data_IF_451448108110
#
_entry.id   IF_451448108110
#
_cell.length_a   1.000
_cell.length_b   1.000
_cell.length_c   1.000
_cell.angle_alpha   90.00
_cell.angle_beta   90.00
_cell.angle_gamma   90.00
#
_symmetry.space_group_name_H-M   'P 1'
#
loop_
_entity.id
_entity.type
_entity.pdbx_description
1 polymer ?
#
# COMPACT_ATOMS: atom_id res chain seq x y z
N UNK A 1 24.68 24.36 13.28
CA UNK A 1 24.88 25.90 13.14
C UNK A 1 22.93 25.78 12.89
N UNK A 2 22.27 26.59 14.12
CA UNK A 2 20.71 26.86 13.50
C UNK A 2 20.26 27.94 12.33
N UNK A 3 19.38 26.86 11.84
CA UNK A 3 18.93 28.05 10.65
C UNK A 3 17.76 28.39 10.63
N UNK A 4 17.42 29.69 9.89
CA UNK A 4 16.08 30.59 10.31
C UNK A 4 15.26 29.80 9.10
N UNK A 5 14.40 29.79 8.75
CA UNK A 5 13.44 29.35 7.60
C UNK A 5 11.70 30.40 8.05
N UNK A 6 11.89 31.34 6.78
CA UNK A 6 10.41 31.97 6.71
C UNK A 6 9.63 31.11 5.92
N UNK A 7 8.71 31.14 6.25
CA UNK A 7 7.26 30.29 5.98
C UNK A 7 5.96 31.23 5.63
N UNK A 8 5.23 30.98 4.66
CA UNK A 8 3.70 31.87 4.55
C UNK A 8 2.90 31.06 4.47
N UNK A 9 2.18 31.66 5.59
CA UNK A 9 0.77 30.72 5.70
C UNK A 9 -0.69 31.62 5.69
N UNK A 10 -1.17 30.74 5.33
CA UNK A 10 -3.14 31.61 5.00
C UNK A 10 -3.90 31.38 6.15
N UNK A 11 -4.04 30.99 7.52
CA UNK A 11 -4.67 30.47 8.33
C UNK A 11 -3.87 30.43 9.79
N UNK A 12 -4.34 30.91 10.57
CA UNK A 12 -3.86 31.22 12.25
C UNK A 12 -3.75 29.68 12.85
N UNK A 13 -4.06 28.79 11.96
CA UNK A 13 -3.93 27.45 12.51
C UNK A 13 -2.69 26.78 11.84
N UNK A 14 -2.47 27.18 11.22
CA UNK A 14 -1.24 26.67 10.13
C UNK A 14 -0.20 27.07 10.80
N UNK A 15 -0.44 28.25 11.01
CA UNK A 15 0.89 29.28 12.13
C UNK A 15 1.37 28.01 13.02
N UNK A 16 0.26 27.66 14.04
CA UNK A 16 0.06 27.02 14.87
C UNK A 16 0.80 25.51 14.65
N UNK A 17 0.10 24.68 13.43
CA UNK A 17 0.69 23.60 13.44
C UNK A 17 2.23 23.44 12.76
N UNK A 18 2.75 24.54 12.37
CA UNK A 18 4.10 24.47 11.66
C UNK A 18 5.12 24.73 12.78
N UNK A 19 4.35 25.64 13.83
CA UNK A 19 5.45 26.06 14.97
C UNK A 19 5.31 24.45 15.71
N UNK A 20 4.25 24.06 15.92
CA UNK A 20 4.28 22.56 16.86
C UNK A 20 5.01 21.86 16.22
N UNK A 21 5.29 21.47 14.83
CA UNK A 21 5.76 20.91 14.31
C UNK A 21 7.37 20.61 14.20
N UNK A 22 7.65 22.37 14.14
CA UNK A 22 8.94 22.73 14.39
C UNK A 22 9.75 22.38 15.88
N UNK A 23 8.91 22.94 16.82
CA UNK A 23 9.45 22.19 18.39
C UNK A 23 9.14 20.83 18.05
N UNK A 24 8.77 19.73 17.48
CA UNK A 24 8.60 18.36 17.58
C UNK A 24 10.22 17.88 16.82
N UNK A 25 10.06 18.60 15.85
CA UNK A 25 11.41 18.39 14.91
C UNK A 25 13.06 18.76 15.92
N UNK A 26 12.65 20.01 16.55
CA UNK A 26 13.91 20.79 17.60
C UNK A 26 14.04 19.36 18.57
N UNK A 27 13.40 18.23 19.14
CA UNK A 27 13.25 17.80 20.16
C UNK A 27 14.11 16.47 20.01
N UNK A 28 13.91 16.03 18.70
CA UNK A 28 14.92 15.01 17.95
C UNK A 28 14.38 13.58 18.68
N UNK A 29 13.73 13.57 18.85
CA UNK A 29 12.89 12.04 19.30
C UNK A 29 12.23 11.31 18.64
N UNK A 30 11.83 10.35 18.99
CA UNK A 30 10.81 9.13 18.00
C UNK A 30 9.86 10.22 17.44
N UNK A 31 9.22 10.63 17.40
CA UNK A 31 8.36 11.44 16.88
C UNK A 31 9.00 12.51 15.64
N UNK A 32 9.81 13.13 15.88
CA UNK A 32 10.50 13.93 15.02
C UNK A 32 11.00 13.19 14.14
N UNK A 33 11.67 12.03 14.36
CA UNK A 33 11.91 10.70 12.61
C UNK A 33 10.95 10.70 11.94
N UNK A 34 9.67 10.27 13.14
CA UNK A 34 8.10 10.27 11.87
C UNK A 34 7.96 11.51 11.18
N UNK A 35 8.05 12.03 11.52
CA UNK A 35 7.68 13.43 10.77
C UNK A 35 8.43 13.75 9.74
N UNK A 36 9.78 13.28 9.85
CA UNK A 36 10.88 13.22 8.89
C UNK A 36 10.05 12.74 8.00
N UNK A 37 10.32 11.40 8.49
CA UNK A 37 10.04 10.05 7.11
C UNK A 37 8.99 10.28 6.06
N UNK A 38 7.49 10.83 7.08
CA UNK A 38 6.49 11.50 6.91
C UNK A 38 7.00 12.70 5.40
N UNK A 39 7.36 13.85 5.57
CA UNK A 39 7.82 15.11 4.71
C UNK A 39 8.39 14.11 3.79
N UNK A 40 9.37 13.45 3.64
CA UNK A 40 10.53 12.92 2.62
C UNK A 40 9.34 11.78 2.00
N UNK A 41 8.42 10.97 2.25
CA UNK A 41 7.11 10.29 2.00
C UNK A 41 6.26 11.43 1.03
N UNK A 42 5.92 12.11 1.40
CA UNK A 42 4.84 13.35 0.55
C UNK A 42 5.69 13.88 -0.54
N UNK A 43 7.20 13.61 0.04
CA UNK A 43 8.26 15.12 -1.49
C UNK A 43 8.18 14.21 -2.18
N UNK A 44 8.36 13.07 -2.09
CA UNK A 44 9.36 11.88 -2.94
C UNK A 44 8.37 11.05 -3.72
N UNK A 45 6.90 10.10 -3.59
CA UNK A 45 6.05 8.98 -3.52
C UNK A 45 5.03 9.91 -4.48
N UNK A 46 4.70 8.72 -5.38
CA UNK A 46 3.52 8.88 -6.05
C UNK A 46 2.42 8.71 -5.20
N UNK A 47 1.30 10.09 -5.16
CA UNK A 47 0.30 10.16 -4.54
C UNK A 47 -0.57 9.92 -5.29
N UNK A 48 -1.42 8.56 -5.13
CA UNK A 48 -2.40 8.17 -5.73
C UNK A 48 -3.73 9.12 -5.65
N UNK A 49 -4.53 9.12 -7.08
CA UNK A 49 -4.97 10.35 -6.93
C UNK A 49 -6.76 9.58 -6.28
N UNK A 50 -6.92 8.46 -5.56
CA UNK A 50 -8.02 7.59 -5.37
C UNK A 50 -9.13 6.84 -6.79
N UNK A 51 -9.49 6.32 -6.23
CA UNK A 51 -10.54 5.44 -7.54
C UNK A 51 -11.62 5.45 -7.19
N UNK A 52 -12.59 5.59 -8.00
CA UNK A 52 -14.24 5.95 -7.81
C UNK A 52 -14.80 4.96 -7.88
N UNK A 53 -14.35 4.19 -7.98
CA UNK A 53 -15.20 2.65 -8.34
C UNK A 53 -15.22 1.44 -7.10
N UNK A 54 -15.66 0.73 -6.58
CA UNK A 54 -15.71 -0.32 -5.76
C UNK A 54 -14.20 -1.33 -5.98
N UNK A 55 -13.63 -1.22 -5.79
CA UNK A 55 -12.20 -2.48 -5.89
C UNK A 55 -12.90 -4.29 -5.88
N UNK A 56 -13.15 -4.99 -7.11
CA UNK A 56 -13.28 -6.01 -7.14
C UNK A 56 -12.59 -7.13 -6.61
N UNK A 57 -12.84 -8.47 -5.99
CA UNK A 57 -12.12 -9.17 -5.87
C UNK A 57 -11.06 -9.76 -7.04
N UNK A 58 -9.66 -9.83 -6.67
CA UNK A 58 -8.69 -10.21 -7.63
C UNK A 58 -7.70 -9.37 -8.73
N UNK A 59 -8.81 -7.45 -8.25
CA UNK A 59 -8.08 -6.94 -9.55
C UNK A 59 -6.86 -6.62 -9.09
N UNK A 60 -5.70 -6.07 -9.53
CA UNK A 60 -4.11 -5.47 -8.91
C UNK A 60 -4.87 -4.26 -9.30
N UNK A 61 -4.36 -3.72 -8.19
CA UNK A 61 -4.42 -1.96 -8.09
C UNK A 61 -2.90 -1.13 -7.68
N UNK A 62 -2.67 0.11 -7.55
CA UNK A 62 -1.30 0.51 -6.60
C UNK A 62 -2.05 1.21 -5.45
N UNK A 63 -1.52 0.81 -4.36
CA UNK A 63 -1.70 1.08 -3.42
C UNK A 63 -0.62 2.29 -2.68
N UNK A 64 -1.07 3.37 -2.26
CA UNK A 64 0.09 4.20 -1.79
C UNK A 64 -0.23 3.93 0.21
N UNK A 65 0.76 3.24 1.05
CA UNK A 65 0.87 3.15 2.47
C UNK A 65 1.52 4.26 2.81
N UNK A 66 2.32 4.93 2.45
CA UNK A 66 3.89 5.75 3.24
C UNK A 66 2.80 6.84 3.92
N UNK A 67 1.72 7.20 3.57
CA UNK A 67 0.78 8.09 4.47
C UNK A 67 0.43 7.38 6.36
N UNK A 68 1.09 7.44 7.31
CA UNK A 68 1.23 7.20 8.54
C UNK A 68 1.54 5.65 8.70
N UNK A 69 2.33 4.97 8.23
CA UNK A 69 2.62 3.50 8.46
C UNK A 69 4.16 3.94 8.41
N UNK A 70 4.44 2.85 9.63
CA UNK A 70 6.12 3.19 9.52
C UNK A 70 6.78 1.56 9.64
N UNK A 71 8.29 1.68 8.98
CA UNK A 71 8.54 0.12 8.46
C UNK A 71 8.91 -0.52 10.67
N UNK A 72 8.50 -1.93 10.84
CA UNK A 72 8.66 -2.73 9.09
C UNK A 72 7.15 -2.91 8.70
N UNK A 73 6.06 -2.31 8.58
CA UNK A 73 5.12 -2.07 8.30
C UNK A 73 5.55 -1.32 6.25
N UNK A 74 4.71 -1.81 5.37
CA UNK A 74 5.02 -1.02 4.30
C UNK A 74 4.55 0.08 4.10
N UNK A 75 5.50 1.39 4.03
CA UNK A 75 5.38 2.38 3.63
C UNK A 75 5.33 3.33 2.58
N UNK A 76 5.24 2.39 1.52
CA UNK A 76 5.66 2.77 -0.09
C UNK A 76 4.50 2.37 -0.78
N UNK A 77 4.61 3.39 -1.69
CA UNK A 77 3.52 2.70 -2.90
C UNK A 77 4.14 1.84 -3.79
N UNK A 78 2.50 0.93 -3.45
CA UNK A 78 3.32 -0.65 -4.17
C UNK A 78 2.21 -1.40 -4.91
N UNK A 79 1.74 -2.14 -5.72
CA UNK A 79 0.91 -2.84 -6.44
C UNK A 79 0.35 -4.30 -5.23
N UNK A 80 -0.94 -4.07 -5.27
CA UNK A 80 -1.37 -4.84 -3.87
C UNK A 80 -2.64 -5.24 -4.92
N UNK A 81 -3.39 -6.97 -4.50
CA UNK A 81 -3.86 -8.06 -5.16
C UNK A 81 -4.84 -7.72 -4.48
N UNK A 82 -6.42 -7.43 -4.68
CA UNK A 82 -7.75 -7.40 -3.75
C UNK A 82 -8.13 -8.85 -3.50
N UNK A 83 -8.32 -8.78 -2.32
CA UNK A 83 -8.42 -10.48 -1.86
C UNK A 83 -10.20 -10.37 -1.27
N UNK A 84 -10.83 -9.55 -0.35
CA UNK A 84 -11.57 -9.74 -0.18
C UNK A 84 -13.12 -9.77 -0.88
N UNK A 85 -13.96 -10.33 -0.51
CA UNK A 85 -15.15 -10.44 -1.05
C UNK A 85 -15.78 -9.39 -1.88
N UNK A 86 -16.56 -9.49 -2.91
CA UNK A 86 -17.12 -8.09 -3.45
C UNK A 86 -18.01 -7.39 -2.26
N UNK A 87 -17.81 -6.28 -1.92
CA UNK A 87 -18.46 -5.30 -0.95
C UNK A 87 -19.37 -4.27 -1.77
N UNK A 88 -20.52 -4.05 -1.26
CA UNK A 88 -21.25 -2.81 -1.44
C UNK A 88 -20.33 -1.97 -2.21
N UNK A 89 -20.62 -1.02 -2.75
CA UNK A 89 -20.07 0.14 -3.32
C UNK A 89 -19.69 1.21 -2.33
N UNK A 90 -20.84 1.57 -1.49
CA UNK A 90 -20.31 2.35 -0.47
C UNK A 90 -19.52 2.51 0.65
N UNK A 91 -18.95 1.31 0.81
CA UNK A 91 -18.37 0.83 2.11
C UNK A 91 -16.77 1.68 1.67
N UNK A 92 -16.36 1.37 0.01
CA UNK A 92 -15.05 2.21 -0.11
C UNK A 92 -14.06 2.11 0.17
N UNK A 93 -13.48 0.31 0.46
CA UNK A 93 -12.89 -0.07 1.88
C UNK A 93 -12.91 -1.61 1.01
N UNK A 94 -11.51 -2.01 0.93
CA UNK A 94 -11.27 -4.13 0.76
C UNK A 94 -9.92 -3.89 1.59
N UNK A 95 -9.65 -5.42 1.46
CA UNK A 95 -8.62 -5.93 1.84
C UNK A 95 -7.88 -5.92 0.89
N UNK A 96 -6.43 -5.59 0.89
CA UNK A 96 -5.35 -5.98 -0.21
C UNK A 96 -4.23 -6.72 0.79
N UNK A 97 -3.67 -7.26 -0.41
CA UNK A 97 -2.06 -8.72 0.05
C UNK A 97 -1.14 -7.02 -0.67
N UNK A 98 -0.04 -6.74 -0.17
CA UNK A 98 0.98 -6.21 -1.24
C UNK A 98 1.84 -7.10 -1.92
N UNK A 99 2.61 -6.73 -3.53
CA UNK A 99 2.96 -7.28 -4.07
C UNK A 99 4.49 -6.69 -4.18
N UNK A 100 5.19 -7.71 -3.95
CA UNK A 100 6.83 -7.29 -4.03
C UNK A 100 7.44 -7.70 -5.84
N UNK A 101 8.43 -6.95 -6.19
CA UNK A 101 9.33 -7.31 -6.89
C UNK A 101 10.44 -8.27 -6.87
N UNK A 102 10.71 -8.76 -5.65
CA UNK A 102 11.66 -9.71 -4.96
C UNK A 102 11.27 -10.69 -4.13
N UNK A 103 11.96 -11.97 -4.72
CA UNK A 103 11.20 -13.17 -3.74
C UNK A 103 11.82 -12.62 -2.32
N UNK A 104 11.11 -13.50 -1.07
CA UNK A 104 11.42 -13.62 -0.11
C UNK A 104 12.34 -14.50 0.64
N UNK A 105 13.17 -13.93 1.17
CA UNK A 105 14.54 -14.73 1.62
C UNK A 105 14.11 -16.41 1.60
N UNK A 106 12.98 -16.28 2.43
CA UNK A 106 12.31 -17.68 2.94
C UNK A 106 11.34 -17.25 2.46
N UNK A 107 10.56 -18.83 1.49
CA UNK A 107 9.24 -18.61 0.80
C UNK A 107 8.31 -19.68 2.03
N UNK A 108 7.34 -18.69 2.86
CA UNK A 108 6.83 -19.12 3.21
C UNK A 108 5.00 -19.83 3.22
N UNK A 109 4.57 -20.49 3.86
CA UNK A 109 3.02 -20.82 3.23
C UNK A 109 2.21 -19.56 3.01
N UNK A 110 2.68 -18.41 3.53
CA UNK A 110 1.61 -16.95 2.99
C UNK A 110 2.03 -16.19 2.27
N UNK A 111 3.36 -16.95 1.36
CA UNK A 111 3.78 -16.03 -0.25
C UNK A 111 3.55 -17.10 -1.34
N UNK A 112 3.49 -16.02 -2.21
CA UNK A 112 2.73 -17.33 -3.44
C UNK A 112 3.69 -15.97 -4.86
N UNK A 113 4.24 -16.88 -5.56
CA UNK A 113 4.80 -16.15 -6.92
C UNK A 113 3.52 -15.44 -7.89
N UNK A 114 3.35 -14.84 -8.55
CA UNK A 114 2.30 -14.72 -9.08
C UNK A 114 2.60 -15.17 -10.60
N UNK A 115 1.53 -15.46 -11.74
CA UNK A 115 2.13 -15.44 -12.93
C UNK A 115 2.46 -14.43 -13.63
N UNK A 116 3.46 -14.61 -14.36
CA UNK A 116 4.03 -13.59 -15.79
C UNK A 116 3.02 -13.02 -16.40
N UNK A 117 3.41 -11.68 -16.75
CA UNK A 117 2.12 -10.66 -17.40
C UNK A 117 1.39 -9.97 -17.14
N UNK A 118 0.80 -9.93 -15.60
CA UNK A 118 0.10 -9.64 -14.54
C UNK A 118 0.87 -7.60 -14.18
N UNK A 119 1.64 -7.61 -14.35
CA UNK A 119 3.00 -6.35 -14.23
C UNK A 119 3.98 -6.52 -14.68
N UNK A 120 4.29 -5.09 -14.74
CA UNK A 120 5.35 -4.81 -15.98
C UNK A 120 6.26 -5.01 -15.66
N UNK A 121 6.98 -6.09 -16.09
CA UNK A 121 8.22 -6.82 -16.36
C UNK A 121 9.31 -5.99 -15.91
N UNK A 122 9.51 -4.67 -16.45
CA UNK A 122 10.72 -3.78 -15.71
C UNK A 122 10.59 -3.29 -15.07
N UNK A 123 9.73 -3.23 -14.06
CA UNK A 123 9.73 -2.91 -12.75
C UNK A 123 9.14 -4.51 -11.96
N UNK A 124 8.62 -5.21 -12.29
CA UNK A 124 8.33 -6.37 -11.17
C UNK A 124 8.99 -7.64 -12.40
N UNK A 125 10.21 -8.06 -12.20
CA UNK A 125 10.54 -9.04 -13.51
C UNK A 125 10.31 -10.38 -12.63
N UNK A 126 10.27 -10.34 -11.00
CA UNK A 126 9.32 -11.46 -10.42
C UNK A 126 8.54 -10.71 -9.72
N UNK A 127 7.32 -11.30 -9.57
CA UNK A 127 5.94 -11.06 -8.54
C UNK A 127 5.29 -11.38 -7.70
N UNK A 128 5.71 -11.57 -6.24
CA UNK A 128 5.38 -12.13 -4.96
C UNK A 128 4.13 -11.20 -4.47
N UNK A 129 3.47 -12.31 -4.14
CA UNK A 129 2.45 -11.85 -2.86
C UNK A 129 2.98 -11.79 -1.63
N UNK A 130 3.01 -10.55 -0.93
CA UNK A 130 3.12 -10.54 0.52
C UNK A 130 1.95 -10.75 1.61
N UNK A 131 1.72 -12.32 1.67
CA UNK A 131 0.71 -12.42 2.77
C UNK A 131 1.08 -12.21 4.02
N UNK A 132 1.68 -11.62 4.61
CA UNK A 132 2.44 -11.55 5.67
C UNK A 132 2.08 -9.95 5.86
N UNK A 133 1.05 -9.16 5.22
CA UNK A 133 1.15 -7.36 4.94
C UNK A 133 -0.47 -7.62 4.46
N UNK A 134 -1.31 -8.06 4.99
CA UNK A 134 -2.94 -8.11 4.86
C UNK A 134 -3.03 -7.07 5.30
N UNK A 135 -4.08 -5.51 4.63
CA UNK A 135 -4.23 -4.64 4.91
C UNK A 135 -5.74 -4.57 4.16
N UNK A 136 -6.56 -3.74 5.07
CA UNK A 136 -7.86 -3.15 4.56
C UNK A 136 -7.49 -1.69 4.26
N UNK A 137 -7.83 -1.32 3.22
CA UNK A 137 -7.42 0.45 2.70
C UNK A 137 -8.85 0.85 2.53
N UNK A 138 -9.03 2.19 2.30
CA UNK A 138 -9.91 2.74 1.68
C UNK A 138 -9.03 3.02 0.28
N UNK A 139 -10.44 3.27 -0.64
CA UNK A 139 -10.87 3.61 -2.71
C UNK A 139 -9.39 4.92 -2.80
N UNK A 140 -9.35 6.15 -1.29
CA UNK A 140 -8.84 6.99 -1.35
C UNK A 140 -6.89 6.98 -1.85
N UNK A 141 -6.78 5.49 -1.22
CA UNK A 141 -4.88 5.23 -1.14
C UNK A 141 -4.90 4.64 -2.40
N UNK A 142 -5.99 3.89 -3.34
CA UNK A 142 -5.60 3.33 -4.49
C UNK A 142 -5.69 3.71 -5.69
N UNK A 143 -5.24 3.50 -6.84
CA UNK A 143 -5.22 4.06 -7.72
C UNK A 143 -4.86 2.58 -9.38
N UNK A 144 -5.29 3.71 -10.40
CA UNK A 144 -5.10 2.01 -11.29
C UNK A 144 -3.76 2.36 -11.69
N UNK A 145 -3.02 0.79 -12.61
CA UNK A 145 -1.69 1.04 -12.80
C UNK A 145 -1.80 1.84 -13.99
N UNK A 146 -0.80 2.76 -14.20
CA UNK A 146 -0.25 3.33 -15.08
C UNK A 146 0.33 2.33 -16.56
N UNK A 147 0.45 1.76 -17.15
CA UNK A 147 0.67 1.43 -18.18
C UNK A 147 1.57 1.91 -19.65
N UNK A 148 0.81 3.56 -19.54
CA UNK A 148 1.52 4.33 -20.45
C UNK A 148 1.43 5.34 -20.25
N UNK A 149 1.12 6.47 -21.51
CA UNK A 149 0.79 7.47 -21.57
C UNK A 149 -0.59 7.88 -21.64
N UNK A 150 -1.11 8.46 -20.10
CA UNK A 150 -2.37 8.69 -20.01
C UNK A 150 -3.31 7.09 -20.02
N UNK A 151 -2.18 5.78 -20.11
CA UNK A 151 -3.02 4.76 -20.22
C UNK A 151 -2.89 4.26 -19.01
N UNK A 152 -3.87 3.47 -18.48
CA UNK A 152 -4.11 3.08 -17.08
C UNK A 152 -5.12 1.81 -17.15
N UNK A 153 -4.64 0.38 -16.20
CA UNK A 153 -5.39 -0.42 -16.25
C UNK A 153 -5.51 -1.08 -14.79
N UNK A 154 -6.19 -2.19 -14.91
CA UNK A 154 -6.31 -3.02 -13.38
C UNK A 154 -6.98 -4.26 -13.81
N UNK A 155 -5.65 -4.82 -14.04
CA UNK A 155 -5.18 -6.18 -14.11
C UNK A 155 -6.22 -7.12 -12.98
N UNK A 156 -7.00 -8.09 -13.91
CA UNK A 156 -7.52 -9.25 -13.21
C UNK A 156 -7.11 -10.43 -13.37
N UNK A 157 -6.67 -10.80 -11.64
CA UNK A 157 -6.19 -12.81 -11.80
C UNK A 157 -7.13 -13.11 -11.86
N UNK A 158 -6.69 -14.54 -12.47
CA UNK A 158 -7.70 -15.60 -12.59
C UNK A 158 -8.15 -16.11 -11.18
N UNK A 159 -9.05 -16.98 -11.19
CA UNK A 159 -10.28 -17.26 -9.76
C UNK A 159 -8.83 -18.52 -8.95
N UNK A 160 -8.09 -18.82 -9.62
CA UNK A 160 -7.19 -19.99 -9.24
C UNK A 160 -5.96 -19.42 -8.50
N UNK A 161 -5.30 -17.62 -8.85
CA UNK A 161 -4.59 -17.10 -8.41
C UNK A 161 -5.15 -16.27 -7.30
N UNK A 162 -6.59 -15.81 -7.27
CA UNK A 162 -7.24 -15.57 -6.46
C UNK A 162 -7.65 -16.85 -5.45
N UNK A 163 -7.60 -17.88 -5.19
CA UNK A 163 -7.75 -18.64 -4.33
C UNK A 163 -6.69 -18.97 -3.45
N UNK A 164 -5.59 -19.16 -4.29
CA UNK A 164 -3.90 -19.07 -3.89
C UNK A 164 -3.15 -17.73 -3.01
N UNK A 165 -4.14 -16.46 -3.24
CA UNK A 165 -3.87 -15.58 -2.68
C UNK A 165 -4.85 -15.62 -1.25
N UNK A 166 -5.70 -15.78 -1.15
CA UNK A 166 -7.08 -16.31 0.43
C UNK A 166 -5.95 -17.53 0.76
N UNK A 167 -5.45 -18.86 0.30
CA UNK A 167 -4.80 -19.56 0.89
C UNK A 167 -3.41 -18.97 1.58
N UNK A 168 -2.75 -17.92 1.03
CA UNK A 168 -1.88 -17.10 1.83
C UNK A 168 -2.48 -16.48 3.22
N UNK A 169 -3.41 -15.42 2.63
CA UNK A 169 -3.97 -15.47 3.72
C UNK A 169 -4.66 -15.98 5.17
N UNK A 170 -4.76 -17.26 4.68
CA UNK A 170 -5.51 -18.26 5.98
C UNK A 170 -4.23 -18.31 6.82
N UNK A 171 -3.38 -19.06 5.90
CA UNK A 171 -2.01 -19.49 6.67
C UNK A 171 -1.54 -18.41 7.46
N UNK A 172 -1.18 -17.28 7.13
CA UNK A 172 -0.91 -15.84 7.71
C UNK A 172 -1.58 -15.65 8.74
N UNK A 173 -2.75 -15.83 8.84
CA UNK A 173 -3.95 -15.34 10.10
C UNK A 173 -3.80 -16.86 10.77
N UNK A 174 -3.69 -17.54 10.54
CA UNK A 174 -3.96 -18.36 11.64
C UNK A 174 -5.25 -19.69 11.56
N UNK A 175 -6.02 -19.10 9.97
CA UNK A 175 -7.17 -19.72 9.82
C UNK A 175 -7.20 -21.04 8.92
N UNK A 176 -5.84 -21.64 8.30
CA UNK A 176 -5.56 -22.35 7.92
C UNK A 176 -6.24 -23.56 8.10
N UNK A 177 -6.52 -24.14 9.19
CA UNK A 177 -7.13 -25.11 9.67
C UNK A 177 -8.97 -25.19 9.10
N UNK A 178 -9.62 -23.85 9.56
CA UNK A 178 -10.52 -23.83 8.85
C UNK A 178 -11.39 -23.94 7.76
N UNK A 179 -10.87 -24.28 7.02
CA UNK A 179 -11.40 -25.11 5.70
C UNK A 179 -10.40 -26.25 4.81
N UNK A 180 -11.02 -27.14 4.93
CA UNK A 180 -10.87 -28.24 3.74
C UNK A 180 -10.22 -28.14 2.02
N UNK A 181 -11.01 -26.71 1.86
CA UNK A 181 -11.43 -26.56 0.47
C UNK A 181 -9.98 -25.84 0.34
N UNK A 182 -8.91 -25.52 -0.46
CA UNK A 182 -7.83 -25.32 -1.14
C UNK A 182 -7.71 -24.88 -3.08
#
# INVERSE_FOLDING_TARGET
MPKTIQVIVHDDQDERHIQTLAACLRANDTFSLQIRDFADTISNDQHPQGIQFQPKPGQILICHFGLAFKQPEINKTRPVLVISAHQRSWTRVCTVMPISSKAPHTVEPYHYRLPDGLLPRSKYPESWLKGDLIVSVADHRLDRMKTGFRKYETPTVSPEVLREARRCALHRLGMHSLTIHW
#
